data_IF_888332857823
#
_entry.id   IF_888332857823
#
_cell.length_a   1.000
_cell.length_b   1.000
_cell.length_c   1.000
_cell.angle_alpha   90.00
_cell.angle_beta   90.00
_cell.angle_gamma   90.00
#
_symmetry.space_group_name_H-M   'P 1'
#
loop_
_entity.id
_entity.type
_entity.pdbx_description
1 polymer ?
#
# COMPACT_ATOMS: atom_id res chain seq x y z
N UNK A 1 -20.21 16.67 -13.03
CA UNK A 1 -20.79 15.12 -12.41
C UNK A 1 -20.78 15.33 -10.26
N UNK A 2 -19.77 16.00 -10.06
CA UNK A 2 -20.08 16.53 -8.73
C UNK A 2 -21.52 16.50 -7.70
N UNK A 3 -21.91 18.09 -8.43
CA UNK A 3 -23.45 18.32 -8.08
C UNK A 3 -24.40 17.39 -8.49
N UNK A 4 -24.48 16.12 -9.25
CA UNK A 4 -25.41 15.33 -9.47
C UNK A 4 -25.17 14.12 -8.18
N UNK A 5 -23.74 14.10 -7.48
CA UNK A 5 -23.32 13.11 -6.79
C UNK A 5 -23.68 13.54 -5.28
N UNK A 6 -23.69 14.93 -5.22
CA UNK A 6 -24.36 15.99 -3.90
C UNK A 6 -25.44 15.51 -3.59
N UNK A 7 -26.69 15.99 -4.99
CA UNK A 7 -27.46 15.64 -4.43
C UNK A 7 -28.20 14.37 -4.37
N UNK A 8 -27.58 13.44 -4.94
CA UNK A 8 -27.70 12.25 -4.93
C UNK A 8 -27.73 11.74 -3.10
N UNK A 9 -26.25 12.04 -2.89
CA UNK A 9 -26.42 11.97 -1.33
C UNK A 9 -27.36 12.70 -0.58
N UNK A 10 -27.71 13.75 -0.53
CA UNK A 10 -28.49 14.51 0.21
C UNK A 10 -29.61 13.64 -0.05
N UNK A 11 -30.02 13.28 -0.78
CA UNK A 11 -31.22 12.57 -1.05
C UNK A 11 -31.15 10.98 -0.15
N UNK A 12 -30.34 10.49 -0.61
CA UNK A 12 -30.17 9.09 0.16
C UNK A 12 -29.63 9.47 1.88
N UNK A 13 -29.39 10.82 1.75
CA UNK A 13 -29.41 10.74 3.86
C UNK A 13 -30.48 11.15 4.29
N UNK A 14 -31.40 11.34 3.53
CA UNK A 14 -32.94 11.89 3.94
C UNK A 14 -34.02 10.97 3.61
N UNK A 15 -33.35 9.88 3.45
CA UNK A 15 -34.22 8.67 3.14
C UNK A 15 -34.65 8.17 5.01
N UNK A 16 -36.29 8.35 4.56
CA UNK A 16 -37.10 8.16 6.65
C UNK A 16 -36.12 6.99 7.42
N UNK A 17 -35.87 6.05 6.77
CA UNK A 17 -34.80 4.90 7.71
C UNK A 17 -33.45 4.91 7.44
N UNK A 18 -32.80 6.15 7.03
CA UNK A 18 -31.44 6.46 6.82
C UNK A 18 -30.62 5.89 8.06
N UNK A 19 -30.84 6.51 9.21
CA UNK A 19 -29.78 6.34 10.57
C UNK A 19 -30.23 5.27 11.03
N UNK A 20 -31.06 4.50 11.00
CA UNK A 20 -31.60 3.00 11.61
C UNK A 20 -30.30 1.93 10.50
N UNK A 21 -29.97 2.48 9.08
CA UNK A 21 -29.69 1.28 8.08
C UNK A 21 -28.56 1.66 7.75
N UNK A 22 -28.01 3.14 8.15
CA UNK A 22 -26.51 3.29 7.07
C UNK A 22 -25.85 4.52 7.80
N UNK A 23 -24.55 4.33 7.83
CA UNK A 23 -23.53 5.33 8.49
C UNK A 23 -23.67 6.75 8.82
N UNK A 24 -23.93 7.25 9.29
CA UNK A 24 -23.87 8.78 8.78
C UNK A 24 -22.91 9.32 8.41
N UNK A 25 -21.54 8.98 9.32
CA UNK A 25 -20.37 9.96 8.88
C UNK A 25 -19.93 9.46 7.66
N UNK A 26 -19.53 7.95 7.62
CA UNK A 26 -19.65 8.10 5.58
C UNK A 26 -20.32 8.74 4.62
N UNK A 27 -21.56 8.67 5.04
CA UNK A 27 -22.29 9.73 3.84
C UNK A 27 -21.75 11.51 4.15
N UNK A 28 -22.57 11.48 5.14
CA UNK A 28 -21.67 13.08 5.64
C UNK A 28 -20.00 13.38 5.01
N UNK A 29 -19.41 12.00 5.10
CA UNK A 29 -17.61 12.65 4.57
C UNK A 29 -17.84 12.44 3.03
N UNK A 30 -18.69 11.80 2.77
CA UNK A 30 -19.09 11.79 0.85
C UNK A 30 -19.19 13.23 0.19
N UNK A 31 -20.48 13.57 1.27
CA UNK A 31 -21.06 15.06 0.79
C UNK A 31 -20.03 16.05 1.10
N UNK A 32 -19.38 15.87 2.03
CA UNK A 32 -18.11 17.15 2.21
C UNK A 32 -17.12 16.87 0.81
N UNK A 33 -16.69 15.57 0.87
CA UNK A 33 -15.54 14.94 -0.41
C UNK A 33 -16.35 15.70 -1.44
N UNK A 34 -17.15 15.64 -2.09
CA UNK A 34 -17.64 16.50 -3.23
C UNK A 34 -17.21 17.76 -3.26
N UNK A 35 -17.72 18.91 -2.45
CA UNK A 35 -17.07 20.31 -1.62
C UNK A 35 -15.58 20.05 -2.10
N UNK A 36 -14.80 19.79 -1.24
CA UNK A 36 -13.54 19.41 -1.41
C UNK A 36 -13.28 19.22 -3.10
N UNK A 37 -13.38 18.18 -3.93
CA UNK A 37 -13.80 17.59 -5.35
C UNK A 37 -13.39 19.05 -5.75
N UNK A 38 -14.50 19.88 -5.75
CA UNK A 38 -14.40 20.82 -6.60
C UNK A 38 -13.14 22.09 -6.69
N UNK A 39 -12.27 22.00 -5.01
CA UNK A 39 -11.60 22.71 -4.97
C UNK A 39 -10.28 22.19 -5.66
N UNK A 40 -9.86 20.78 -5.35
CA UNK A 40 -8.60 20.07 -5.69
C UNK A 40 -8.45 19.92 -7.12
N UNK A 41 -9.85 19.66 -7.82
CA UNK A 41 -9.86 20.24 -9.68
C UNK A 41 -9.26 21.11 -9.87
N UNK A 42 -8.94 21.99 -9.11
CA UNK A 42 -8.77 23.58 -10.08
C UNK A 42 -7.04 23.71 -9.56
N UNK A 43 -6.48 23.00 -8.96
CA UNK A 43 -4.78 22.23 -8.52
C UNK A 43 -4.41 21.37 -8.96
N UNK A 44 -4.47 20.48 -10.23
CA UNK A 44 -3.84 19.54 -10.57
C UNK A 44 -2.69 19.58 -10.49
N UNK A 45 -2.05 18.28 -10.08
CA UNK A 45 -0.78 17.76 -9.92
C UNK A 45 -0.03 17.55 -11.41
N UNK A 46 1.19 17.50 -11.78
CA UNK A 46 1.98 17.45 -12.49
C UNK A 46 2.13 15.64 -12.72
N UNK A 47 1.49 15.24 -13.19
CA UNK A 47 1.98 13.44 -13.12
C UNK A 47 2.61 13.67 -14.64
N UNK A 48 3.63 12.60 -14.78
CA UNK A 48 4.04 11.94 -15.65
C UNK A 48 4.39 10.92 -16.45
N UNK A 49 3.69 9.74 -16.71
CA UNK A 49 3.30 8.92 -17.43
C UNK A 49 4.81 8.42 -17.98
N UNK A 50 5.36 7.07 -18.10
CA UNK A 50 6.45 6.43 -18.46
C UNK A 50 6.17 5.32 -18.87
N UNK A 51 6.18 4.81 -20.22
CA UNK A 51 5.99 3.50 -20.44
C UNK A 51 7.02 3.00 -20.47
N UNK A 52 7.41 1.39 -19.84
CA UNK A 52 8.96 0.87 -19.42
C UNK A 52 9.33 0.69 -20.99
N UNK A 53 7.97 -0.19 -21.74
CA UNK A 53 8.40 -0.84 -22.97
C UNK A 53 8.87 -1.93 -22.49
N UNK A 54 9.27 -2.81 -23.78
CA UNK A 54 9.82 -4.38 -24.00
C UNK A 54 11.13 -4.26 -22.74
N UNK A 55 11.37 -5.09 -21.87
CA UNK A 55 10.34 -6.57 -21.65
C UNK A 55 9.61 -6.46 -20.74
N UNK A 56 9.37 -5.59 -20.17
CA UNK A 56 8.37 -5.22 -18.93
C UNK A 56 6.64 -4.85 -19.08
N UNK A 57 6.58 -3.65 -20.22
CA UNK A 57 5.34 -3.72 -20.77
C UNK A 57 4.91 -4.31 -22.02
N UNK A 58 4.58 -5.62 -21.95
CA UNK A 58 4.87 -6.85 -22.88
C UNK A 58 3.19 -6.82 -23.17
N UNK A 59 3.02 -8.09 -24.07
CA UNK A 59 1.06 -8.33 -24.13
C UNK A 59 0.09 -8.45 -23.38
N UNK A 60 1.11 -9.48 -22.08
CA UNK A 60 0.32 -9.57 -20.85
C UNK A 60 0.68 -8.81 -19.83
N UNK A 61 -0.79 -8.85 -19.44
CA UNK A 61 -1.62 -7.55 -18.24
C UNK A 61 -0.50 -7.87 -16.92
N UNK A 62 0.37 -6.95 -16.90
CA UNK A 62 1.52 -6.76 -15.97
C UNK A 62 0.96 -5.61 -14.61
N UNK A 63 0.75 -5.85 -13.57
CA UNK A 63 0.15 -5.56 -12.28
C UNK A 63 0.71 -5.31 -11.41
N UNK A 64 0.64 -4.49 -10.34
CA UNK A 64 1.00 -4.65 -8.92
C UNK A 64 2.81 -4.25 -8.91
N UNK A 65 3.24 -3.78 -9.90
CA UNK A 65 4.88 -3.96 -9.60
C UNK A 65 5.54 -3.03 -8.50
N UNK A 66 6.51 -3.97 -7.67
CA UNK A 66 7.04 -3.25 -6.46
C UNK A 66 8.53 -2.84 -7.36
N UNK A 67 9.61 -2.03 -6.70
CA UNK A 67 10.91 -1.68 -6.98
C UNK A 67 11.89 -1.41 -6.29
N UNK A 68 12.77 -1.97 -6.24
CA UNK A 68 13.51 -1.67 -5.31
C UNK A 68 14.18 -0.45 -5.24
N UNK A 69 14.69 0.30 -4.05
CA UNK A 69 15.14 1.60 -3.90
C UNK A 69 16.22 2.11 -4.36
N UNK A 70 17.22 1.18 -4.93
CA UNK A 70 18.26 1.09 -5.83
C UNK A 70 17.74 1.07 -6.95
N UNK A 71 16.35 1.35 -7.64
CA UNK A 71 16.33 0.63 -9.27
C UNK A 71 16.78 -0.19 -9.46
N UNK A 72 17.34 -1.19 -9.08
CA UNK A 72 17.95 -2.15 -10.21
C UNK A 72 17.00 -3.40 -9.93
N UNK A 73 16.11 -3.70 -9.27
CA UNK A 73 15.23 -4.71 -9.41
C UNK A 73 13.74 -4.17 -9.18
N UNK A 74 12.94 -4.66 -10.32
CA UNK A 74 11.11 -4.67 -10.19
C UNK A 74 10.77 -6.47 -10.14
N UNK A 75 9.76 -6.41 -9.34
CA UNK A 75 8.83 -7.77 -8.76
C UNK A 75 7.52 -7.06 -9.34
N UNK A 76 7.06 -8.11 -9.92
CA UNK A 76 5.54 -7.55 -10.25
C UNK A 76 4.47 -8.76 -10.72
N UNK A 77 2.99 -8.74 -10.57
CA UNK A 77 2.29 -9.71 -11.22
C UNK A 77 2.15 -9.78 -12.60
N UNK A 78 1.79 -10.78 -13.22
CA UNK A 78 1.02 -11.47 -14.75
C UNK A 78 0.18 -11.94 -14.55
N UNK A 79 -0.88 -11.53 -15.27
CA UNK A 79 -1.97 -12.60 -15.45
C UNK A 79 -1.17 -13.59 -16.69
N UNK A 80 -1.57 -14.69 -15.94
CA UNK A 80 -1.58 -16.12 -17.39
C UNK A 80 -3.21 -16.80 -17.35
N UNK A 81 -2.89 -17.45 -18.22
CA UNK A 81 -3.76 -18.22 -18.82
C UNK A 81 -4.78 -18.92 -17.70
N UNK A 82 -3.84 -19.75 -16.84
CA UNK A 82 -4.13 -20.34 -15.49
C UNK A 82 -4.39 -19.86 -13.67
N UNK A 83 -3.36 -18.59 -13.56
CA UNK A 83 -2.77 -18.37 -12.80
C UNK A 83 -2.23 -17.08 -13.10
N UNK A 84 -2.64 -16.04 -11.79
CA UNK A 84 -1.38 -15.41 -11.37
C UNK A 84 -0.45 -15.20 -10.89
N UNK A 85 1.08 -15.16 -11.93
CA UNK A 85 2.84 -15.54 -11.33
C UNK A 85 3.51 -13.93 -10.94
N UNK A 86 3.86 -14.40 -10.13
CA UNK A 86 5.06 -13.10 -9.94
C UNK A 86 6.45 -13.45 -10.61
N UNK A 87 6.64 -12.32 -11.41
CA UNK A 87 7.78 -12.16 -12.63
C UNK A 87 9.18 -10.94 -11.61
N UNK A 88 10.03 -11.47 -11.86
CA UNK A 88 10.90 -10.59 -11.33
C UNK A 88 11.91 -9.70 -12.71
N UNK A 89 12.24 -8.75 -12.84
CA UNK A 89 13.08 -8.45 -13.75
C UNK A 89 14.42 -7.27 -13.33
N UNK A 90 15.63 -7.55 -13.33
CA UNK A 90 16.78 -7.25 -12.90
C UNK A 90 16.92 -5.83 -14.01
N UNK A 91 17.64 -4.58 -13.91
CA UNK A 91 18.53 -3.88 -14.48
C UNK A 91 19.79 -3.89 -14.63
N UNK A 92 20.13 -4.04 -15.83
CA UNK A 92 21.72 -4.26 -16.16
C UNK A 92 22.69 -2.94 -17.28
N UNK A 93 22.74 -2.24 -16.91
CA UNK A 93 23.65 -1.46 -17.77
C UNK A 93 22.69 -0.77 -18.05
N UNK A 94 21.66 -0.47 -17.50
CA UNK A 94 20.42 0.43 -17.55
C UNK A 94 19.15 0.30 -18.11
N UNK A 95 19.33 -1.40 -18.49
CA UNK A 95 18.33 -2.06 -19.27
C UNK A 95 17.65 -2.99 -18.52
N UNK A 96 15.88 -3.23 -18.61
CA UNK A 96 15.44 -4.39 -17.57
C UNK A 96 15.69 -5.72 -18.84
N UNK A 97 15.95 -6.91 -18.04
CA UNK A 97 16.22 -8.13 -18.31
C UNK A 97 14.80 -9.00 -18.93
N UNK A 98 14.99 -9.68 -19.64
CA UNK A 98 13.85 -10.46 -19.70
C UNK A 98 13.38 -10.67 -18.06
N UNK A 99 12.06 -11.07 -17.83
CA UNK A 99 11.31 -11.04 -16.79
C UNK A 99 11.43 -13.06 -16.27
N UNK A 100 11.73 -12.94 -15.13
CA UNK A 100 11.50 -14.27 -14.70
C UNK A 100 10.64 -14.62 -14.12
N UNK A 101 10.03 -15.75 -13.82
CA UNK A 101 8.71 -16.06 -13.12
C UNK A 101 9.72 -17.01 -12.04
N UNK A 102 9.25 -16.14 -10.52
CA UNK A 102 9.60 -16.68 -9.73
C UNK A 102 8.51 -16.66 -8.34
N UNK A 103 7.22 -17.18 -9.13
CA UNK A 103 6.42 -17.67 -8.04
C UNK A 103 6.64 -19.35 -7.65
N UNK A 104 7.63 -20.53 -8.26
CA UNK A 104 7.86 -21.52 -7.42
C UNK A 104 8.56 -21.18 -6.74
N UNK A 105 9.57 -20.71 -6.50
CA UNK A 105 10.87 -20.10 -5.44
C UNK A 105 10.22 -19.30 -4.47
N UNK A 106 9.35 -18.59 -4.79
CA UNK A 106 8.77 -18.28 -3.20
C UNK A 106 7.86 -18.63 -3.05
N UNK A 107 7.40 -19.85 -3.27
CA UNK A 107 6.13 -21.22 -2.86
C UNK A 107 4.85 -20.57 -2.65
N UNK A 108 4.86 -19.83 -4.02
CA UNK A 108 3.22 -19.01 -3.85
C UNK A 108 2.19 -20.13 -4.44
N UNK A 109 1.28 -20.66 -3.89
CA UNK A 109 0.08 -21.67 -4.67
C UNK A 109 -1.13 -20.34 -4.73
N UNK A 110 -1.10 -19.27 -4.67
CA UNK A 110 -2.47 -18.36 -5.43
C UNK A 110 -2.35 -17.56 -3.95
N UNK A 111 -3.18 -16.30 -4.09
CA UNK A 111 -3.73 -15.32 -3.51
C UNK A 111 -2.10 -14.92 -2.86
N UNK A 112 -1.41 -14.71 -3.63
CA UNK A 112 -0.18 -13.70 -3.47
C UNK A 112 0.06 -12.53 -3.99
N UNK A 113 0.66 -11.56 -3.72
CA UNK A 113 0.90 -10.29 -4.16
C UNK A 113 1.94 -9.51 -3.34
N UNK A 114 3.24 -8.91 -4.21
CA UNK A 114 4.28 -8.38 -3.52
C UNK A 114 3.50 -6.98 -3.41
N UNK A 115 4.44 -6.83 -2.49
CA UNK A 115 4.11 -5.16 -1.48
C UNK A 115 5.09 -4.45 -1.41
N UNK A 116 6.71 -4.94 -0.88
CA UNK A 116 7.64 -4.21 -1.23
C UNK A 116 9.07 -4.82 -1.49
N UNK A 117 10.27 -4.25 -1.86
CA UNK A 117 11.43 -4.67 -1.92
C UNK A 117 12.38 -3.89 -0.87
N UNK A 118 13.16 -4.69 -0.36
CA UNK A 118 14.35 -3.85 0.15
C UNK A 118 15.50 -2.72 -0.65
N UNK A 119 15.78 -2.10 -0.14
CA UNK A 119 16.55 -1.25 -0.75
C UNK A 119 17.36 -1.58 -1.92
N UNK A 120 18.23 -2.89 -1.48
CA UNK A 120 18.95 -3.41 -2.43
C UNK A 120 18.41 -4.70 -2.86
N UNK A 121 16.81 -4.83 -3.26
CA UNK A 121 16.03 -5.71 -3.62
C UNK A 121 16.58 -7.22 -3.07
N UNK A 122 17.15 -7.57 -2.22
CA UNK A 122 17.25 -8.98 -1.71
C UNK A 122 16.26 -9.13 -0.77
N UNK A 123 15.16 -8.84 0.11
CA UNK A 123 14.38 -9.18 1.00
C UNK A 123 12.63 -8.15 0.21
N UNK A 124 11.83 -9.61 -0.07
CA UNK A 124 10.94 -9.22 -1.00
C UNK A 124 9.51 -9.48 -0.09
N UNK A 125 9.02 -8.50 0.42
CA UNK A 125 7.78 -8.52 1.15
C UNK A 125 6.52 -8.86 0.12
N UNK A 126 5.31 -10.02 0.87
CA UNK A 126 4.52 -10.14 -0.16
C UNK A 126 3.28 -10.10 0.96
N UNK A 127 2.24 -10.30 0.68
CA UNK A 127 0.98 -10.51 1.21
C UNK A 127 0.53 -11.75 0.73
N UNK A 128 -0.04 -12.50 1.15
CA UNK A 128 -1.14 -13.87 1.20
C UNK A 128 -2.00 -13.88 2.09
N UNK A 129 -3.18 -14.39 1.52
CA UNK A 129 -4.23 -14.80 1.99
C UNK A 129 -5.56 -13.45 0.94
N UNK A 130 -6.92 -14.36 1.03
CA UNK A 130 -8.21 -13.36 1.35
C UNK A 130 -8.85 -12.40 2.48
N UNK A 131 -9.53 -11.43 2.08
CA UNK A 131 -10.46 -10.84 3.21
C UNK A 131 -9.79 -10.69 4.25
N UNK A 132 -10.31 -10.95 5.78
CA UNK A 132 -9.72 -10.58 6.35
C UNK A 132 -8.28 -11.61 6.93
N UNK A 133 -8.41 -12.18 6.33
CA UNK A 133 -7.44 -13.28 6.65
C UNK A 133 -6.46 -13.54 5.69
N UNK A 134 -5.27 -12.10 5.70
CA UNK A 134 -4.14 -11.70 5.27
C UNK A 134 -3.20 -11.51 5.98
N UNK A 135 -2.17 -11.95 5.46
CA UNK A 135 -0.56 -11.97 6.56
C UNK A 135 0.10 -11.61 5.78
N UNK A 136 1.63 -11.00 6.41
CA UNK A 136 2.71 -10.33 5.57
C UNK A 136 3.63 -11.65 5.74
N UNK A 137 4.53 -11.86 4.36
CA UNK A 137 5.70 -13.10 4.38
C UNK A 137 6.80 -11.98 4.00
N UNK A 138 7.53 -12.59 3.92
CA UNK A 138 8.81 -12.06 3.30
C UNK A 138 9.80 -13.33 2.80
N UNK A 139 10.40 -13.09 1.46
CA UNK A 139 11.03 -13.92 0.94
C UNK A 139 12.62 -13.25 0.51
N UNK A 140 13.78 -14.10 1.08
CA UNK A 140 14.74 -13.31 0.64
C UNK A 140 15.25 -14.18 -0.09
N UNK A 141 16.60 -13.31 -1.38
CA UNK A 141 17.18 -13.50 -1.96
C UNK A 141 18.31 -14.31 -1.89
N UNK A 142 18.78 -15.19 -1.67
CA UNK A 142 20.15 -15.70 -1.41
C UNK A 142 20.95 -17.29 -2.81
N UNK A 143 21.95 -17.00 -2.63
CA UNK A 143 22.89 -17.99 -3.61
C UNK A 143 22.16 -17.62 -5.48
N UNK A 144 21.44 -16.80 -5.92
CA UNK A 144 20.69 -16.67 -6.80
C UNK A 144 19.46 -17.44 -7.15
N UNK A 145 18.51 -17.33 -5.31
CA UNK A 145 17.38 -17.85 -5.92
C UNK A 145 16.60 -16.77 -4.91
N UNK A 146 15.43 -16.95 -5.21
CA UNK A 146 14.02 -16.49 -3.81
C UNK A 146 14.37 -17.76 -2.92
N UNK A 147 14.04 -17.75 -2.02
CA UNK A 147 13.13 -18.70 -0.66
C UNK A 147 12.10 -18.46 -0.51
N UNK A 148 11.36 -20.04 0.16
CA UNK A 148 10.25 -20.07 -0.05
C UNK A 148 9.94 -19.34 1.11
N UNK A 149 8.80 -18.50 0.69
CA UNK A 149 8.09 -16.93 1.36
C UNK A 149 8.23 -17.97 2.78
N UNK A 150 8.29 -16.81 4.00
CA UNK A 150 7.56 -16.90 5.85
C UNK A 150 6.76 -15.79 6.02
N UNK A 151 6.01 -16.39 7.01
CA UNK A 151 5.17 -15.32 7.59
C UNK A 151 6.53 -14.64 8.44
N UNK A 152 5.92 -13.27 8.69
CA UNK A 152 6.32 -12.49 9.68
C UNK A 152 5.94 -13.26 11.02
N UNK A 153 6.56 -12.55 12.08
CA UNK A 153 6.23 -12.79 13.24
C UNK A 153 4.86 -12.13 13.99
N UNK A 154 4.43 -12.70 15.30
CA UNK A 154 3.36 -12.24 15.80
C UNK A 154 3.69 -10.85 16.41
N UNK A 155 4.40 -9.96 16.14
CA UNK A 155 4.28 -8.15 16.46
C UNK A 155 3.77 -7.96 14.86
N UNK A 156 3.80 -8.79 13.95
CA UNK A 156 3.40 -8.00 13.12
C UNK A 156 2.10 -8.77 12.27
N UNK A 157 1.88 -9.94 12.28
CA UNK A 157 0.88 -11.21 11.73
C UNK A 157 0.07 -11.37 12.93
N UNK A 158 -1.23 -10.97 12.97
CA UNK A 158 -2.44 -11.06 13.84
C UNK A 158 -3.64 -11.83 13.81
N UNK A 159 -4.08 -11.87 14.58
CA UNK A 159 -5.52 -12.65 14.13
C UNK A 159 -6.60 -11.70 13.47
N UNK A 160 -5.56 -10.27 12.74
CA UNK A 160 -6.66 -9.72 12.07
C UNK A 160 -5.93 -9.52 10.73
N UNK A 161 -5.99 -8.91 10.08
CA UNK A 161 -5.49 -8.77 8.55
C UNK A 161 -4.40 -7.96 8.59
N UNK A 162 -3.53 -7.97 7.76
CA UNK A 162 -2.15 -7.24 7.20
C UNK A 162 -2.52 -7.00 6.24
N UNK A 163 -2.60 -6.29 5.54
CA UNK A 163 -2.75 -6.11 3.66
C UNK A 163 -2.11 -5.15 2.89
N UNK A 164 -0.99 -4.95 3.60
CA UNK A 164 0.08 -4.02 2.41
C UNK A 164 0.97 -3.42 3.88
N UNK A 165 2.50 -3.61 3.19
CA UNK A 165 3.98 -3.47 3.86
C UNK A 165 5.00 -2.47 3.05
N UNK A 166 5.70 -2.04 3.42
CA UNK A 166 6.72 -1.01 3.26
C UNK A 166 7.96 -1.07 4.07
N UNK A 167 8.98 -1.18 3.61
CA UNK A 167 10.11 -1.12 4.39
C UNK A 167 11.20 0.02 4.42
N UNK A 168 11.85 0.66 5.50
CA UNK A 168 12.68 1.65 5.84
C UNK A 168 13.84 0.96 4.50
N UNK A 169 14.63 2.47 3.96
CA UNK A 169 16.00 1.62 3.53
C UNK A 169 16.79 1.16 4.04
N UNK A 170 17.19 1.80 5.18
CA UNK A 170 17.98 0.72 6.20
C UNK A 170 17.75 -0.64 7.08
N UNK A 171 16.46 -1.01 6.15
CA UNK A 171 15.59 -2.48 6.46
C UNK A 171 15.40 -2.15 8.02
N UNK A 172 15.45 -1.48 8.76
CA UNK A 172 15.28 -1.66 10.43
C UNK A 172 13.69 -0.83 10.85
N UNK A 173 13.25 -0.56 9.88
CA UNK A 173 11.34 -0.01 9.89
C UNK A 173 10.63 -0.72 9.11
N UNK A 174 9.45 -1.17 9.56
CA UNK A 174 8.56 -1.48 8.97
C UNK A 174 7.32 -0.89 8.92
N UNK A 175 6.74 0.03 7.52
CA UNK A 175 5.23 0.36 7.80
C UNK A 175 4.07 -0.70 7.00
N UNK A 176 2.86 -1.23 7.65
CA UNK A 176 1.95 -1.72 7.32
C UNK A 176 0.49 -1.34 7.70
N UNK A 177 -0.15 -1.71 6.94
CA UNK A 177 -1.78 -1.81 6.82
C UNK A 177 -2.13 -2.42 7.61
N UNK A 178 -3.23 -2.67 8.75
CA UNK A 178 -4.04 -3.60 9.49
C UNK A 178 -4.92 -3.22 10.08
N UNK A 179 -6.42 -4.23 10.22
CA UNK A 179 -7.30 -3.80 11.34
C UNK A 179 -7.03 -4.82 12.19
N UNK A 180 -6.00 -4.26 12.83
CA UNK A 180 -5.98 -4.92 14.66
C UNK A 180 -6.55 -3.62 15.76
N UNK A 181 -7.05 -3.90 16.79
CA UNK A 181 -7.53 -3.44 17.58
C UNK A 181 -6.74 -2.36 18.22
N UNK A 182 -7.40 -0.61 18.65
CA UNK A 182 -6.56 0.20 19.29
C UNK A 182 -6.03 1.00 18.07
N UNK A 183 -6.47 0.82 16.80
CA UNK A 183 -6.62 1.95 15.73
C UNK A 183 -7.89 2.41 15.72
N UNK A 184 -7.67 3.92 14.92
CA UNK A 184 -8.47 5.20 14.34
C UNK A 184 -9.57 4.86 13.12
N UNK A 185 -9.08 3.42 12.87
CA UNK A 185 -10.14 3.41 11.68
C UNK A 185 -10.42 1.68 11.70
N UNK A 186 -11.18 1.52 10.23
CA UNK A 186 -11.06 -0.19 10.17
C UNK A 186 -9.82 -0.75 9.26
N UNK A 187 -8.74 0.29 9.07
CA UNK A 187 -7.68 -0.42 8.33
C UNK A 187 -6.76 0.80 9.01
N UNK A 188 -5.81 0.77 9.56
CA UNK A 188 -4.48 1.71 10.13
C UNK A 188 -3.15 1.40 9.57
N UNK A 189 -2.22 2.15 9.07
CA UNK A 189 -1.17 2.06 9.27
C UNK A 189 -0.66 2.41 10.86
N UNK A 190 0.22 1.08 10.82
CA UNK A 190 1.18 1.08 11.67
C UNK A 190 2.97 1.02 11.25
N UNK A 191 3.69 0.78 12.21
CA UNK A 191 4.98 0.82 12.26
C UNK A 191 5.30 -0.27 12.90
N UNK A 192 6.46 -0.82 13.33
CA UNK A 192 7.28 -1.36 13.39
C UNK A 192 9.09 -1.65 13.44
N UNK A 193 9.80 -1.70 14.70
CA UNK A 193 11.05 -1.32 14.30
C UNK A 193 11.71 -2.96 14.46
N UNK A 194 12.87 -2.97 13.62
CA UNK A 194 13.73 -4.05 13.85
C UNK A 194 14.44 -4.13 15.11
N UNK A 195 14.64 -5.19 16.00
CA UNK A 195 14.80 -5.43 17.03
C UNK A 195 16.65 -5.91 16.80
N UNK A 196 17.43 -6.22 17.20
CA UNK A 196 19.02 -6.24 17.37
C UNK A 196 18.76 -8.09 17.37
N UNK A 197 17.91 -8.67 17.52
CA UNK A 197 17.36 -10.16 17.39
C UNK A 197 17.52 -10.96 15.56
N UNK A 198 16.99 -9.49 15.04
CA UNK A 198 16.65 -9.25 13.66
C UNK A 198 15.15 -9.44 13.38
N UNK A 199 14.22 -10.05 14.79
CA UNK A 199 12.51 -9.68 14.83
C UNK A 199 11.75 -8.68 14.77
N UNK A 200 11.09 -8.31 14.47
CA UNK A 200 10.03 -7.51 14.49
C UNK A 200 9.42 -7.03 15.70
N UNK A 201 9.58 -5.85 16.49
CA UNK A 201 9.21 -5.62 17.67
C UNK A 201 7.86 -5.38 17.64
N UNK A 202 7.11 -4.80 18.63
CA UNK A 202 5.59 -4.68 18.81
C UNK A 202 5.44 -3.16 17.94
N UNK A 203 4.28 -3.34 16.99
CA UNK A 203 3.32 -2.46 16.24
C UNK A 203 2.71 -1.67 16.94
N UNK A 204 3.48 -0.35 16.34
CA UNK A 204 2.85 1.14 17.04
C UNK A 204 2.14 1.61 15.64
N UNK A 205 0.85 2.18 15.89
CA UNK A 205 0.21 2.94 15.56
C UNK A 205 0.61 4.63 15.13
N UNK A 206 0.59 4.57 13.50
CA UNK A 206 0.97 6.20 13.25
C UNK A 206 0.36 7.22 13.97
N UNK A 207 -0.85 7.51 14.67
CA UNK A 207 -1.48 7.82 15.39
C UNK A 207 -2.69 9.11 14.07
N UNK A 208 -3.35 9.94 14.87
CA UNK A 208 -4.52 10.28 14.41
C UNK A 208 -3.62 11.37 12.90
N UNK A 209 -2.70 11.75 13.07
CA UNK A 209 -1.99 12.13 11.99
C UNK A 209 -2.29 11.86 10.35
N UNK A 210 -1.88 10.56 11.01
CA UNK A 210 -1.72 9.70 9.50
C UNK A 210 -2.83 8.76 9.57
N UNK A 211 -3.28 8.28 10.50
CA UNK A 211 -4.60 7.55 10.90
C UNK A 211 -5.67 8.29 11.23
N UNK A 212 -6.79 7.71 10.22
CA UNK A 212 -8.49 9.03 10.48
C UNK A 212 -9.32 7.41 11.36
N UNK A 213 -10.81 8.23 10.82
CA UNK A 213 -12.12 7.40 11.38
C UNK A 213 -12.37 6.31 9.85
N UNK A 214 -11.63 6.55 9.06
CA UNK A 214 -11.99 5.96 7.89
C UNK A 214 -10.72 4.49 7.47
N UNK A 215 -10.46 3.94 6.29
CA UNK A 215 -9.75 3.58 5.79
C UNK A 215 -8.19 4.39 5.54
N UNK A 216 -7.17 3.85 5.93
CA UNK A 216 -5.93 4.03 5.55
C UNK A 216 -4.88 3.10 5.19
N UNK A 217 -4.38 2.80 3.73
CA UNK A 217 -4.06 1.37 3.42
C UNK A 217 -2.92 1.94 2.56
N UNK A 218 -2.29 0.95 1.67
CA UNK A 218 -0.67 0.75 0.84
C UNK A 218 -0.02 1.84 1.09
N UNK A 219 1.05 1.98 2.47
CA UNK A 219 1.81 2.62 2.26
C UNK A 219 2.71 2.08 2.06
N UNK A 220 3.63 3.50 1.48
CA UNK A 220 5.18 2.95 0.62
C UNK A 220 5.62 4.05 0.97
N UNK A 221 6.91 4.21 1.54
CA UNK A 221 8.47 5.29 1.87
C UNK A 221 9.17 5.77 0.57
N UNK A 222 9.48 6.70 0.58
CA UNK A 222 10.42 7.28 -0.05
C UNK A 222 11.58 6.40 0.13
N UNK A 223 12.91 6.21 -0.95
CA UNK A 223 14.14 5.88 -0.82
C UNK A 223 14.73 6.85 0.24
N UNK A 224 14.60 7.59 0.30
CA UNK A 224 15.43 8.81 1.70
C UNK A 224 14.69 8.34 2.89
N UNK A 225 13.34 7.67 3.14
CA UNK A 225 12.73 7.92 4.43
C UNK A 225 12.01 8.70 4.77
N UNK A 226 11.71 9.99 4.51
CA UNK A 226 11.47 10.73 4.57
C UNK A 226 10.06 11.19 4.06
N UNK A 227 9.34 10.51 3.45
CA UNK A 227 7.77 10.93 2.39
C UNK A 227 7.07 9.61 2.44
N UNK A 228 6.03 9.41 3.31
CA UNK A 228 5.10 8.15 2.80
C UNK A 228 4.37 8.70 2.46
N UNK A 229 4.17 7.82 1.20
CA UNK A 229 2.68 7.86 0.70
C UNK A 229 1.90 7.05 1.29
N UNK A 230 0.56 6.94 1.13
CA UNK A 230 -0.79 5.85 1.71
C UNK A 230 -1.97 6.58 0.63
N UNK A 231 -2.76 5.76 0.96
CA UNK A 231 -4.28 5.51 0.03
C UNK A 231 -5.21 6.13 1.88
N UNK A 232 -6.18 7.01 1.56
CA UNK A 232 -6.88 7.23 2.52
C UNK A 232 -8.27 7.55 1.70
N UNK A 233 -9.31 7.51 2.93
CA UNK A 233 -10.37 7.94 2.63
C UNK A 233 -11.51 8.73 3.66
N UNK A 234 -10.28 9.31 4.54
CA UNK A 234 -10.67 10.27 5.70
C UNK A 234 -10.07 11.83 5.24
N UNK A 235 -8.66 11.59 4.83
CA UNK A 235 -8.09 13.37 4.57
C UNK A 235 -8.98 14.29 3.89
N UNK A 236 -8.19 15.21 3.73
CA UNK A 236 -8.79 15.91 2.56
C UNK A 236 -8.94 15.22 1.08
N UNK A 237 -9.95 14.81 0.84
CA UNK A 237 -10.16 13.60 -0.73
C UNK A 237 -10.65 14.47 -1.50
N UNK A 238 -11.14 13.71 -2.76
CA UNK A 238 -12.38 14.11 -3.65
C UNK A 238 -13.47 13.14 -3.57
N UNK A 239 -13.31 11.50 -2.80
CA UNK A 239 -14.27 10.81 -2.45
C UNK A 239 -13.71 9.66 -2.61
N UNK A 240 -14.21 8.06 -1.60
CA UNK A 240 -13.32 7.16 -1.59
C UNK A 240 -11.91 7.71 -1.54
N UNK A 241 -10.71 6.41 -1.67
CA UNK A 241 -9.54 6.61 -1.56
C UNK A 241 -9.28 7.40 -2.28
N UNK A 242 -8.27 8.34 -1.75
CA UNK A 242 -7.13 9.09 -2.53
C UNK A 242 -5.35 9.28 -2.42
N UNK A 243 -4.84 9.34 -2.81
CA UNK A 243 -3.19 8.79 -2.78
C UNK A 243 -3.02 10.60 -1.82
N UNK A 244 -1.96 10.40 -0.73
CA UNK A 244 -1.74 11.28 0.05
C UNK A 244 -0.07 11.01 0.24
N UNK A 245 0.67 12.18 0.36
CA UNK A 245 1.66 12.22 0.94
C UNK A 245 2.13 13.11 2.37
N UNK A 246 2.81 12.52 3.67
CA UNK A 246 3.42 12.95 4.65
C UNK A 246 4.71 13.44 4.81
N UNK A 247 5.44 14.21 4.93
CA UNK A 247 6.98 14.36 5.13
C UNK A 247 7.20 14.06 7.10
N UNK A 248 8.00 13.30 7.02
CA UNK A 248 8.93 13.19 8.27
C UNK A 248 9.35 13.84 9.08
N UNK A 249 9.23 14.66 10.24
CA UNK A 249 10.11 16.13 10.45
C UNK A 249 11.36 15.34 11.30
N UNK A 250 12.44 16.58 11.31
CA UNK A 250 13.53 16.53 12.45
C UNK A 250 13.09 15.65 13.71
N UNK A 251 11.81 16.16 14.09
CA UNK A 251 11.37 15.82 15.67
C UNK A 251 10.61 13.98 15.60
N UNK A 252 10.86 13.96 14.02
CA UNK A 252 9.94 12.27 14.11
C UNK A 252 8.76 11.89 14.10
N UNK A 253 8.23 12.99 14.20
CA UNK A 253 6.58 12.93 13.65
C UNK A 253 6.31 13.83 11.96
N UNK A 254 5.28 13.02 11.91
CA UNK A 254 4.73 13.08 10.07
C UNK A 254 3.87 14.99 10.62
N UNK A 255 4.50 14.84 9.00
CA UNK A 255 3.57 16.54 8.54
C UNK A 255 1.73 16.08 8.60
N UNK A 256 1.36 17.32 8.47
CA UNK A 256 -0.35 17.09 7.48
C UNK A 256 -0.22 16.35 6.40
N UNK A 257 -1.24 14.87 6.04
CA UNK A 257 -1.02 14.84 4.51
C UNK A 257 -1.37 15.57 3.88
N UNK A 258 -0.94 15.53 2.76
CA UNK A 258 -1.00 16.19 1.63
C UNK A 258 -1.55 15.42 0.19
N UNK A 259 -3.17 15.69 -0.17
CA UNK A 259 -3.20 15.07 -1.15
C UNK A 259 -2.72 15.47 -2.29
N UNK A 260 -2.14 13.98 -3.15
CA UNK A 260 -2.07 13.87 -4.41
C UNK A 260 -2.37 13.42 -5.76
N UNK A 261 -4.07 12.94 -5.61
CA UNK A 261 -4.58 12.34 -6.52
C UNK A 261 -5.25 11.38 -6.04
#
# INVERSE_FOLDING_TARGET
QLDKALEAYNTFRNMPDFEDNYNLNLVDNEISSCGKAKIIQDIPIKIEEINLGEPINNSSANYNPVISQDENTIVFMTDLKFYNAIYQSKKINGQWTDPENITPQVGSDGDVVPTCLSYDGKELFLVKGSNNNRDIYISKFKDGWWTNMEPLGENINSNHAETHATVSSDGYTLYFTSNRKGGEGELDIYSSKKMKNGQWGPAENLGSKINTIYNEETPFLSADGKILYFSSEGHYNMGGFDIFYSGLKENGKWDNPTNVG
#
